data_IF_786976614247
#
_entry.id   IF_786976614247
#
_cell.length_a   1.000
_cell.length_b   1.000
_cell.length_c   1.000
_cell.angle_alpha   90.00
_cell.angle_beta   90.00
_cell.angle_gamma   90.00
#
_symmetry.space_group_name_H-M   'P 1'
#
loop_
_entity.id
_entity.type
_entity.pdbx_description
1 polymer ?
#
# COMPACT_ATOMS: atom_id res chain seq x y z
N UNK A 1 9.41 -9.55 8.38
CA UNK A 1 10.11 -8.78 7.71
C UNK A 1 11.06 -8.19 8.14
N UNK A 2 12.41 -8.62 7.27
CA UNK A 2 13.37 -7.12 8.55
C UNK A 2 12.69 -5.62 7.89
N UNK A 3 12.99 -4.85 9.02
CA UNK A 3 12.55 -3.82 8.75
C UNK A 3 13.66 -2.82 9.36
N UNK A 4 13.83 -1.98 8.74
CA UNK A 4 14.79 -1.09 9.08
C UNK A 4 15.09 0.75 8.53
N UNK A 5 16.18 1.26 8.73
CA UNK A 5 16.74 2.60 7.40
C UNK A 5 17.06 1.90 7.18
N UNK A 6 18.08 2.15 6.37
CA UNK A 6 19.29 2.46 5.28
C UNK A 6 20.09 3.25 4.46
N UNK A 7 21.38 3.41 4.06
CA UNK A 7 21.61 4.18 3.11
C UNK A 7 21.90 3.37 2.18
N UNK A 8 20.88 3.73 0.90
CA UNK A 8 20.59 2.80 -0.55
C UNK A 8 21.98 3.05 -1.43
N UNK A 9 23.08 4.23 -0.95
CA UNK A 9 24.01 4.48 -1.80
C UNK A 9 25.51 3.95 -1.42
N UNK A 10 25.38 3.76 0.01
CA UNK A 10 26.29 2.86 0.81
C UNK A 10 26.45 1.45 1.35
N UNK A 11 25.17 1.05 1.16
CA UNK A 11 24.17 -0.19 2.13
C UNK A 11 24.18 -0.12 3.32
N UNK A 12 25.00 0.55 3.82
CA UNK A 12 24.86 0.95 5.54
C UNK A 12 23.40 0.36 6.37
N UNK A 13 22.83 -0.09 7.24
CA UNK A 13 21.57 0.11 7.90
C UNK A 13 21.95 1.03 9.23
N UNK A 14 21.01 2.08 9.12
CA UNK A 14 21.24 3.35 9.85
C UNK A 14 20.66 3.50 10.73
N UNK A 15 19.56 2.65 10.94
CA UNK A 15 18.30 2.99 12.02
C UNK A 15 17.71 1.67 12.27
N UNK A 16 17.51 1.04 13.23
CA UNK A 16 16.81 -0.15 13.53
C UNK A 16 17.28 -0.99 13.02
N UNK A 17 18.40 -1.51 13.08
CA UNK A 17 18.89 -2.84 12.31
C UNK A 17 18.66 -3.94 13.00
N UNK A 18 17.99 -4.25 14.65
CA UNK A 18 17.54 -5.40 15.03
C UNK A 18 15.89 -5.51 15.16
N UNK A 19 14.88 -4.72 14.32
CA UNK A 19 13.89 -4.68 13.87
C UNK A 19 13.27 -5.33 13.06
N UNK A 20 12.61 -6.19 13.39
CA UNK A 20 11.37 -7.13 12.49
C UNK A 20 9.92 -6.73 12.99
N UNK A 21 9.38 -6.79 11.53
CA UNK A 21 8.17 -6.52 11.83
C UNK A 21 7.77 -7.68 11.53
N UNK A 22 6.86 -8.24 12.48
CA UNK A 22 6.12 -9.70 12.73
C UNK A 22 5.11 -9.67 12.51
N UNK A 23 4.41 -10.09 11.55
CA UNK A 23 3.12 -10.28 11.67
C UNK A 23 2.74 -12.19 11.40
N UNK A 24 2.49 -12.95 12.99
CA UNK A 24 2.12 -14.26 12.59
C UNK A 24 1.04 -14.51 11.93
N UNK A 25 0.72 -15.88 11.55
CA UNK A 25 -0.71 -16.31 11.23
C UNK A 25 -1.77 -16.22 11.92
N UNK A 26 -1.54 -16.32 13.55
CA UNK A 26 -2.79 -16.46 14.68
C UNK A 26 -2.83 -14.51 14.59
N UNK A 27 -1.84 -14.22 14.96
CA UNK A 27 -2.08 -12.30 14.52
C UNK A 27 -2.98 -12.09 13.52
N UNK A 28 -2.60 -12.24 12.72
CA UNK A 28 -3.70 -11.64 11.30
C UNK A 28 -4.97 -12.33 11.13
N UNK A 29 -5.26 -13.70 11.65
CA UNK A 29 -6.73 -14.44 11.98
C UNK A 29 -7.26 -13.51 13.30
N UNK A 30 -6.34 -13.31 14.19
CA UNK A 30 -7.35 -12.24 15.40
C UNK A 30 -7.56 -11.09 14.83
N UNK A 31 -6.86 -10.29 14.38
CA UNK A 31 -7.20 -9.09 13.76
C UNK A 31 -8.47 -8.67 13.09
N UNK A 32 -8.51 -9.84 12.02
CA UNK A 32 -9.57 -10.44 10.72
C UNK A 32 -10.51 -10.41 11.18
N UNK A 33 -11.06 -11.33 12.54
CA UNK A 33 -11.82 -11.84 13.25
C UNK A 33 -12.47 -10.28 14.07
N UNK A 34 -11.44 -9.52 14.94
CA UNK A 34 -11.62 -8.70 15.58
C UNK A 34 -12.49 -7.43 15.05
N UNK A 35 -12.14 -6.99 13.81
CA UNK A 35 -12.02 -5.95 12.45
C UNK A 35 -13.61 -6.67 11.94
N UNK A 36 -13.90 -7.84 11.74
CA UNK A 36 -15.30 -8.29 11.53
C UNK A 36 -16.45 -7.75 12.45
N UNK A 37 -16.02 -8.46 13.39
CA UNK A 37 -17.05 -8.12 14.57
C UNK A 37 -17.37 -6.78 14.75
N UNK A 38 -16.98 -5.71 14.41
CA UNK A 38 -16.77 -4.69 14.54
C UNK A 38 -17.43 -3.60 13.61
N UNK A 39 -17.49 -4.70 12.53
CA UNK A 39 -17.91 -3.89 10.80
C UNK A 39 -16.64 -3.26 9.93
N UNK A 40 -15.57 -3.89 10.51
CA UNK A 40 -14.31 -2.90 10.16
C UNK A 40 -13.81 -3.58 8.76
N UNK A 41 -13.67 -3.13 7.56
CA UNK A 41 -13.33 -3.80 6.48
C UNK A 41 -11.52 -3.54 6.41
N UNK A 42 -10.78 -4.80 6.48
CA UNK A 42 -9.14 -4.59 6.58
C UNK A 42 -8.62 -3.90 5.03
N UNK A 43 -7.56 -2.85 5.20
CA UNK A 43 -6.99 -2.48 4.37
C UNK A 43 -5.34 -3.77 4.52
N UNK A 44 -4.98 -4.45 3.20
CA UNK A 44 -4.18 -5.33 3.31
C UNK A 44 -2.22 -4.79 3.69
N UNK A 45 -2.20 -4.21 3.88
CA UNK A 45 -0.50 -4.18 3.89
C UNK A 45 0.31 -5.03 3.17
N UNK A 46 0.65 -5.18 2.40
CA UNK A 46 1.88 -6.30 1.44
C UNK A 46 3.32 -5.92 1.40
N UNK A 47 4.39 -6.26 2.19
CA UNK A 47 5.42 -5.58 1.56
C UNK A 47 6.68 -6.36 1.08
N UNK A 48 6.05 -7.75 0.58
CA UNK A 48 6.47 -8.83 0.18
C UNK A 48 5.88 -10.02 -0.89
N UNK A 49 6.59 -10.50 -1.62
CA UNK A 49 5.15 -11.61 -2.07
C UNK A 49 4.88 -12.81 -0.97
N UNK A 50 5.70 -12.99 0.17
CA UNK A 50 5.32 -13.88 1.35
C UNK A 50 3.79 -13.26 2.09
N UNK A 51 4.21 -12.21 2.28
CA UNK A 51 3.07 -11.51 2.52
C UNK A 51 1.73 -11.25 1.78
N UNK A 52 1.96 -11.44 0.55
CA UNK A 52 0.96 -11.47 -0.29
C UNK A 52 0.22 -13.16 -0.15
N UNK A 53 1.43 -13.99 -0.92
CA UNK A 53 0.46 -15.71 -0.59
C UNK A 53 0.24 -15.88 0.70
N UNK A 54 0.87 -15.12 1.95
CA UNK A 54 0.03 -15.34 3.44
C UNK A 54 -1.33 -14.69 3.22
N UNK A 55 -1.70 -13.81 3.20
CA UNK A 55 -3.07 -13.69 2.71
C UNK A 55 -3.76 -13.94 1.81
N UNK A 56 -3.43 -14.53 0.67
CA UNK A 56 -4.15 -15.37 -0.52
C UNK A 56 -4.17 -16.52 0.17
N UNK A 57 -3.59 -17.31 0.88
CA UNK A 57 -3.88 -18.60 1.92
C UNK A 57 -4.79 -18.78 2.88
N UNK A 58 -4.71 -17.26 3.65
CA UNK A 58 -5.38 -17.12 4.91
C UNK A 58 -6.95 -16.79 4.02
N UNK A 59 -7.37 -16.13 2.87
CA UNK A 59 -8.50 -15.81 2.08
C UNK A 59 -9.16 -17.06 1.62
N UNK A 60 -8.93 -18.57 1.39
CA UNK A 60 -9.14 -19.30 1.59
C UNK A 60 -10.53 -19.95 2.76
N UNK A 61 -9.98 -19.22 3.98
CA UNK A 61 -10.64 -19.34 5.33
C UNK A 61 -11.96 -18.56 5.08
N UNK A 62 -13.21 -19.33 4.76
CA UNK A 62 -14.68 -18.80 4.87
C UNK A 62 -14.76 -17.69 5.85
N UNK A 63 -15.37 -16.54 5.14
CA UNK A 63 -15.59 -16.09 5.89
C UNK A 63 -14.38 -14.89 7.13
N UNK A 64 -13.08 -14.79 6.89
CA UNK A 64 -12.30 -14.78 7.27
C UNK A 64 -12.54 -12.92 7.11
N UNK A 65 -11.91 -12.50 6.17
CA UNK A 65 -11.84 -11.63 5.21
C UNK A 65 -13.32 -10.93 4.83
N UNK A 66 -13.48 -9.35 4.76
CA UNK A 66 -14.56 -8.54 4.15
C UNK A 66 -14.36 -8.59 2.56
N UNK A 67 -15.16 -9.15 1.97
CA UNK A 67 -15.10 -9.03 0.53
C UNK A 67 -15.79 -8.21 0.21
N UNK A 68 -15.50 -7.41 -1.49
CA UNK A 68 -13.98 -7.49 -1.93
C UNK A 68 -12.93 -7.27 -1.44
N UNK A 69 -11.56 -7.93 -1.41
CA UNK A 69 -10.26 -7.70 -0.94
C UNK A 69 -9.61 -6.10 -1.55
N UNK A 70 -9.00 -5.37 -0.18
CA UNK A 70 -8.34 -4.09 -0.51
C UNK A 70 -6.98 -4.72 -0.28
N UNK A 71 -5.67 -3.95 -1.41
CA UNK A 71 -4.56 -4.34 -1.17
C UNK A 71 -3.78 -2.93 -1.07
N UNK A 72 -3.12 -2.58 0.09
CA UNK A 72 -2.10 -1.86 0.13
C UNK A 72 -0.75 -1.89 -0.54
N UNK A 73 0.11 -2.31 -1.72
CA UNK A 73 1.44 -3.05 -1.98
C UNK A 73 2.10 -1.27 -1.50
N UNK A 74 3.43 -1.79 -0.33
CA UNK A 74 4.50 -0.99 0.18
C UNK A 74 5.58 -1.95 -0.56
N UNK A 75 6.22 -0.40 -1.11
CA UNK A 75 7.15 -0.77 -1.73
C UNK A 75 8.40 0.07 -1.00
N UNK A 76 9.85 -0.76 -1.15
CA UNK A 76 10.86 0.46 -1.13
C UNK A 76 10.94 0.51 0.69
N UNK A 77 10.31 0.02 1.64
CA UNK A 77 10.97 -0.25 2.86
C UNK A 77 12.17 -1.00 3.38
N UNK A 78 12.85 -0.41 3.80
CA UNK A 78 14.21 -1.85 3.61
C UNK A 78 14.03 -2.99 4.13
N UNK A 79 14.01 -4.14 3.88
CA UNK A 79 14.04 -5.52 3.92
C UNK A 79 12.45 -5.91 3.24
N UNK A 80 11.94 -5.16 2.84
CA UNK A 80 10.69 -5.57 1.92
C UNK A 80 11.15 -5.47 0.30
N UNK A 81 10.09 -5.78 -0.53
CA UNK A 81 10.21 -5.69 -1.97
C UNK A 81 10.45 -4.16 -2.62
N UNK A 82 11.47 -4.01 -3.43
CA UNK A 82 11.99 -2.33 -3.93
C UNK A 82 10.51 -2.60 -5.28
N UNK A 83 10.42 -0.92 -4.99
CA UNK A 83 9.59 -0.91 -6.49
C UNK A 83 10.45 -0.73 -7.80
N UNK A 84 9.66 -1.68 -8.66
CA UNK A 84 9.94 -1.83 -9.65
C UNK A 84 8.69 -1.71 -10.34
N UNK A 85 8.25 -2.06 -11.96
CA UNK A 85 7.31 -1.85 -12.49
C UNK A 85 6.74 -3.52 -13.17
N UNK A 86 8.31 -4.49 -13.12
CA UNK A 86 8.07 -5.93 -12.72
C UNK A 86 7.34 -6.33 -11.49
N UNK A 87 8.09 -5.89 -10.19
CA UNK A 87 7.15 -6.38 -9.13
C UNK A 87 6.20 -5.81 -9.08
N UNK A 88 5.67 -4.59 -8.82
CA UNK A 88 3.84 -4.33 -9.14
C UNK A 88 3.14 -5.60 -10.42
N UNK A 89 3.40 -5.66 -11.51
CA UNK A 89 3.19 -6.54 -12.32
C UNK A 89 2.75 -7.68 -11.71
N UNK A 90 3.78 -8.11 -10.83
CA UNK A 90 3.83 -9.20 -10.27
C UNK A 90 2.64 -9.37 -9.03
N UNK A 91 2.49 -8.74 -8.35
CA UNK A 91 1.18 -8.35 -7.51
C UNK A 91 0.09 -8.42 -8.11
N UNK A 92 -0.08 -7.75 -9.41
CA UNK A 92 -1.23 -7.41 -9.68
C UNK A 92 -1.60 -9.15 -10.40
N UNK A 93 -1.01 -9.63 -11.29
CA UNK A 93 -1.06 -10.91 -11.19
C UNK A 93 -1.38 -12.13 -10.68
N UNK A 94 -1.42 -11.84 -9.11
CA UNK A 94 -1.32 -12.54 -8.66
C UNK A 94 -3.18 -12.97 -6.91
N UNK A 95 -3.52 -11.13 -7.06
CA UNK A 95 -4.66 -10.84 -6.48
C UNK A 95 -5.80 -11.18 -7.21
N UNK A 96 -7.29 -11.56 -6.82
CA UNK A 96 -8.28 -11.41 -6.97
C UNK A 96 -8.87 -11.24 -8.23
N UNK A 97 -9.27 -11.31 -9.02
CA UNK A 97 -9.53 -10.50 -10.13
C UNK A 97 -10.47 -8.86 -9.75
N UNK A 98 -11.50 -9.14 -8.62
CA UNK A 98 -12.72 -8.30 -8.32
C UNK A 98 -11.33 -7.43 -7.08
N UNK A 99 -10.34 -7.79 -6.71
CA UNK A 99 -10.01 -6.68 -5.86
C UNK A 99 -9.59 -5.55 -6.10
N UNK A 100 -9.77 -4.72 -5.04
CA UNK A 100 -8.99 -3.14 -5.68
C UNK A 100 -7.63 -3.40 -4.68
N UNK A 101 -6.86 -2.10 -5.15
CA UNK A 101 -5.30 -1.87 -4.85
C UNK A 101 -4.77 -0.47 -4.82
N UNK A 102 -4.06 -0.05 -4.01
CA UNK A 102 -3.30 1.15 -4.04
C UNK A 102 -1.94 0.41 -3.97
N UNK A 103 -1.08 1.90 -3.76
CA UNK A 103 0.65 1.63 -3.76
C UNK A 103 0.98 2.68 -2.99
N UNK A 104 1.61 2.01 -2.22
CA UNK A 104 2.53 3.32 -1.24
C UNK A 104 4.06 2.65 -1.27
N UNK A 105 4.79 4.31 -1.94
CA UNK A 105 6.30 4.33 -2.65
C UNK A 105 6.90 4.50 -1.09
N UNK A 106 7.51 3.82 -0.53
CA UNK A 106 8.21 4.93 0.44
C UNK A 106 9.55 5.80 0.03
N UNK A 107 9.52 6.88 0.61
CA UNK A 107 10.50 7.82 0.22
C UNK A 107 10.66 8.49 -1.08
N UNK A 108 11.75 7.88 -1.99
CA UNK A 108 11.92 8.30 -3.27
C UNK A 108 10.79 7.91 -4.43
N UNK A 109 10.58 6.66 -4.10
CA UNK A 109 9.80 5.78 -4.44
C UNK A 109 7.90 6.45 -4.49
N UNK A 110 7.64 7.35 -3.78
CA UNK A 110 6.19 7.66 -3.62
C UNK A 110 5.83 8.13 -4.53
N UNK A 111 6.42 9.19 -5.60
CA UNK A 111 5.56 9.52 -6.39
C UNK A 111 5.73 8.64 -8.15
N UNK A 112 7.12 7.87 -8.20
CA UNK A 112 6.93 6.84 -9.19
C UNK A 112 6.14 5.65 -9.11
N UNK A 113 5.50 5.38 -7.81
CA UNK A 113 4.56 4.05 -7.82
C UNK A 113 3.27 4.48 -7.97
N UNK A 114 2.99 5.92 -7.80
CA UNK A 114 1.71 6.87 -7.49
C UNK A 114 1.16 7.39 -9.11
N UNK A 115 2.38 7.45 -9.78
CA UNK A 115 2.58 7.30 -11.39
C UNK A 115 1.95 6.10 -11.99
N UNK A 116 2.72 5.36 -11.42
CA UNK A 116 2.12 3.91 -12.10
C UNK A 116 0.81 3.12 -11.74
N UNK A 117 0.15 3.75 -10.85
CA UNK A 117 -0.90 3.47 -9.91
C UNK A 117 -2.11 3.76 -10.76
N UNK A 118 -2.19 5.62 -10.97
CA UNK A 118 -3.02 5.94 -11.62
C UNK A 118 -3.10 5.27 -12.93
N UNK A 119 -2.02 5.12 -13.73
CA UNK A 119 -2.19 4.74 -15.11
C UNK A 119 -2.59 3.25 -15.11
N UNK A 120 -2.57 2.22 -14.14
CA UNK A 120 -2.31 1.43 -14.09
C UNK A 120 -4.05 0.41 -13.66
N UNK A 121 -4.87 1.90 -13.07
CA UNK A 121 -6.33 1.35 -12.34
C UNK A 121 -6.26 1.45 -10.94
N UNK A 122 -4.68 1.96 -10.59
CA UNK A 122 -5.07 1.31 -9.10
C UNK A 122 -5.53 2.79 -8.11
N UNK A 123 -5.27 3.29 -6.88
CA UNK A 123 -5.52 3.70 -6.40
C UNK A 123 -4.11 4.74 -5.37
N UNK A 124 -4.08 5.58 -5.44
CA UNK A 124 -2.52 6.60 -4.87
C UNK A 124 -2.36 6.89 -3.43
N UNK A 125 -1.56 6.34 -2.96
CA UNK A 125 -1.27 6.60 -1.07
C UNK A 125 -0.01 7.91 -1.49
N UNK A 126 -0.01 8.87 -0.68
CA UNK A 126 1.34 10.11 -0.28
C UNK A 126 0.74 10.35 1.19
N UNK A 127 1.72 10.83 1.54
CA UNK A 127 1.72 11.25 2.53
C UNK A 127 3.45 12.15 3.83
N UNK A 128 3.14 12.51 4.75
CA UNK A 128 4.65 12.68 5.24
C UNK A 128 5.32 11.16 5.88
N UNK A 129 4.23 10.22 6.47
CA UNK A 129 4.62 9.29 6.61
C UNK A 129 5.57 8.39 5.79
N UNK A 130 4.96 8.56 4.58
CA UNK A 130 5.96 8.02 3.52
C UNK A 130 7.33 8.61 2.66
N UNK A 131 6.85 9.63 2.83
CA UNK A 131 7.92 10.69 2.57
C UNK A 131 7.97 11.87 2.43
N UNK A 132 8.80 12.62 3.68
CA UNK A 132 9.25 14.13 3.72
C UNK A 132 9.27 15.00 2.69
N UNK A 133 9.38 14.77 1.39
CA UNK A 133 9.97 15.40 0.59
C UNK A 133 8.43 15.96 -0.42
N UNK A 134 8.26 16.83 -1.57
CA UNK A 134 7.99 16.86 -2.54
C UNK A 134 8.65 16.53 -4.02
N UNK A 135 7.60 16.42 -5.29
CA UNK A 135 8.52 15.50 -6.35
C UNK A 135 9.72 16.36 -6.70
N UNK A 136 10.00 17.23 -6.52
CA UNK A 136 10.78 18.15 -6.73
C UNK A 136 12.14 18.06 -5.66
N UNK A 137 11.96 17.53 -4.95
CA UNK A 137 13.02 16.85 -3.60
C UNK A 137 13.02 17.73 -2.46
N UNK A 138 12.43 19.06 -3.02
CA UNK A 138 12.33 20.22 -1.05
C UNK A 138 11.52 19.49 -0.46
N UNK A 139 11.78 19.77 0.64
CA UNK A 139 10.83 19.61 1.92
C UNK A 139 9.61 19.97 1.76
N UNK A 140 8.53 18.96 2.41
CA UNK A 140 6.97 19.67 1.80
C UNK A 140 7.03 19.89 2.82
N UNK A 141 6.15 21.57 3.16
CA UNK A 141 5.21 21.69 4.22
C UNK A 141 4.46 21.24 4.38
N UNK A 142 3.69 20.57 3.99
CA UNK A 142 2.46 19.52 4.36
C UNK A 142 2.10 18.46 3.47
N UNK A 143 1.12 17.63 3.92
CA UNK A 143 0.54 16.41 3.31
C UNK A 143 0.47 17.00 2.00
N UNK A 144 -0.81 18.19 2.07
CA UNK A 144 -1.50 18.72 1.57
C UNK A 144 -0.21 19.09 -0.03
N UNK A 145 0.63 18.99 0.09
CA UNK A 145 1.63 19.55 -1.27
C UNK A 145 1.79 18.26 -2.43
N UNK A 146 1.63 16.83 -1.35
CA UNK A 146 1.73 15.65 -1.96
C UNK A 146 0.12 15.19 -2.74
N UNK A 147 -0.75 15.31 -1.84
CA UNK A 147 -1.86 15.01 -2.11
C UNK A 147 -1.89 16.32 -3.61
N UNK A 148 -1.83 17.70 -3.26
CA UNK A 148 -2.14 18.47 -4.52
C UNK A 148 -1.23 17.63 -5.99
N UNK A 149 -0.45 16.98 -5.42
CA UNK A 149 0.49 16.33 -6.84
C UNK A 149 -0.65 15.18 -7.48
N UNK A 150 -1.12 14.32 -6.34
CA UNK A 150 -2.21 13.33 -6.98
C UNK A 150 -3.09 13.35 -7.38
N UNK A 151 -3.74 14.61 -7.24
CA UNK A 151 -4.80 14.84 -8.22
C UNK A 151 -4.50 15.26 -9.40
N UNK A 152 -2.96 15.98 -9.61
CA UNK A 152 -3.12 16.30 -10.74
C UNK A 152 -2.43 15.14 -11.70
N UNK A 153 -2.46 14.40 -10.87
CA UNK A 153 -1.74 12.39 -11.86
C UNK A 153 -3.04 12.06 -12.17
N UNK A 154 -3.99 12.04 -10.92
CA UNK A 154 -5.36 10.98 -11.52
C UNK A 154 -6.22 11.80 -12.67
N UNK A 155 -6.09 12.72 -12.75
CA UNK A 155 -6.52 13.87 -14.41
C UNK A 155 -6.47 13.50 -15.48
N UNK A 156 -4.35 13.33 -15.20
CA UNK A 156 -3.50 13.06 -16.19
C UNK A 156 -3.33 11.84 -16.94
N UNK A 157 -4.37 10.38 -15.71
CA UNK A 157 -4.36 9.35 -16.04
C UNK A 157 -5.86 9.17 -16.69
N UNK A 158 -6.35 10.51 -16.80
CA UNK A 158 -7.90 10.38 -17.34
C UNK A 158 -9.33 10.18 -16.46
N UNK A 159 -8.71 10.11 -15.04
CA UNK A 159 -9.64 9.48 -13.81
C UNK A 159 -9.99 10.89 -13.09
N UNK A 160 -10.75 10.54 -12.56
CA UNK A 160 -11.51 12.09 -11.35
C UNK A 160 -11.07 11.19 -9.86
N UNK A 161 -11.18 12.52 -9.05
CA UNK A 161 -11.00 12.41 -7.46
C UNK A 161 -12.18 12.28 -6.92
N UNK A 162 -12.35 10.41 -6.47
CA UNK A 162 -13.42 10.16 -5.67
C UNK A 162 -13.98 11.01 -4.70
N UNK A 163 -15.22 11.23 -4.04
CA UNK A 163 -15.65 11.50 -3.19
C UNK A 163 -15.66 10.89 -2.45
N UNK A 164 -16.28 10.72 -0.98
CA UNK A 164 -16.54 10.36 0.13
C UNK A 164 -17.37 8.84 0.08
N UNK A 165 -18.54 9.80 -0.96
CA UNK A 165 -19.42 8.56 -1.27
C UNK A 165 -18.87 7.58 -2.49
N UNK A 166 -18.43 7.74 -3.63
CA UNK A 166 -17.82 6.96 -4.19
C UNK A 166 -16.74 6.20 -3.14
N UNK A 167 -15.80 6.59 -2.39
CA UNK A 167 -14.56 5.88 -1.62
C UNK A 167 -15.38 4.97 -1.33
N UNK A 168 -16.27 5.32 -0.55
CA UNK A 168 -17.26 4.01 0.24
C UNK A 168 -17.88 2.98 -0.17
N UNK A 169 -18.63 3.37 -2.40
CA UNK A 169 -18.73 2.32 -3.14
C UNK A 169 -17.68 1.09 -3.38
N UNK A 170 -16.58 2.60 -4.20
CA UNK A 170 -15.72 1.25 -4.54
C UNK A 170 -14.41 0.27 -3.35
N UNK A 171 -14.78 0.87 -2.40
CA UNK A 171 -14.19 0.05 -1.15
C UNK A 171 -15.22 -0.81 -0.54
N UNK A 172 -16.69 -0.54 -1.05
CA UNK A 172 -17.54 -1.69 -0.31
C UNK A 172 -17.39 -1.22 1.08
N UNK A 173 -17.73 -0.20 1.65
CA UNK A 173 -17.85 0.35 3.15
C UNK A 173 -19.31 0.48 3.06
N UNK A 174 -19.89 0.08 4.73
CA UNK A 174 -21.19 0.85 5.11
C UNK A 174 -21.29 1.86 4.54
N UNK A 175 -22.51 2.42 4.20
CA UNK A 175 -22.81 3.95 4.12
C UNK A 175 -23.50 4.55 5.35
#
# INVERSE_FOLDING_TARGET
MNFSTGNFKTGEVVGGPGNIFRNPFSMIQTFAKEMKKVQTKPELEVYDFGGLYNILFLNKQKDLFEQPLHFQFVFGALGGVPFSFQNLAGFLNLIPSNATWSVCGVAKDQFRAGLCAAAMGGHVRVGLEDNIRTIDGKLARGSWEQVSWAVKVAKLAGKEVATPNETRTIFNLLQ
#
